data_IF_599471983594
#
_entry.id   IF_599471983594
#
_cell.length_a   1.000
_cell.length_b   1.000
_cell.length_c   1.000
_cell.angle_alpha   90.00
_cell.angle_beta   90.00
_cell.angle_gamma   90.00
#
_symmetry.space_group_name_H-M   'P 1'
#
loop_
_entity.id
_entity.type
_entity.pdbx_description
1 polymer ?
#
# COMPACT_ATOMS: atom_id res chain seq x y z
N UNK A 1 7.71 -44.00 -6.80
CA UNK A 1 7.40 -43.75 -5.56
C UNK A 1 7.06 -42.26 -5.81
N UNK A 2 5.70 -41.83 -5.87
CA UNK A 2 5.61 -40.63 -5.75
C UNK A 2 5.26 -40.01 -4.60
N UNK A 3 5.12 -38.54 -4.41
CA UNK A 3 4.56 -38.00 -3.52
C UNK A 3 5.34 -37.19 -2.71
N UNK A 4 5.66 -35.72 -2.93
CA UNK A 4 6.11 -34.98 -2.33
C UNK A 4 6.44 -33.66 -3.27
N UNK A 5 5.24 -32.91 -4.08
CA UNK A 5 4.31 -32.14 -3.69
C UNK A 5 5.15 -31.02 -2.99
N UNK A 6 5.66 -30.08 -3.95
CA UNK A 6 4.77 -29.10 -4.81
C UNK A 6 4.52 -27.84 -3.23
N UNK A 7 5.25 -26.52 -3.33
CA UNK A 7 5.18 -25.29 -2.41
C UNK A 7 6.39 -25.09 -2.17
N UNK A 8 7.42 -25.02 -3.22
CA UNK A 8 8.07 -23.53 -3.03
C UNK A 8 7.83 -22.36 -3.59
N UNK A 9 6.72 -21.55 -2.32
CA UNK A 9 6.23 -20.37 -2.26
C UNK A 9 7.12 -19.54 -3.03
N UNK A 10 6.92 -19.02 -4.47
CA UNK A 10 7.37 -17.77 -4.74
C UNK A 10 7.38 -16.86 -3.55
N UNK A 11 8.63 -16.51 -3.38
CA UNK A 11 8.82 -15.10 -2.86
C UNK A 11 9.00 -14.20 -3.98
N UNK A 12 8.11 -14.00 -4.69
CA UNK A 12 8.09 -12.91 -5.05
C UNK A 12 8.77 -11.85 -4.01
N UNK A 13 9.46 -11.16 -3.96
CA UNK A 13 9.83 -9.79 -3.21
C UNK A 13 8.48 -8.73 -3.37
N UNK A 14 8.00 -8.71 -2.18
CA UNK A 14 6.72 -7.56 -1.83
C UNK A 14 7.03 -6.32 -2.63
N UNK A 15 8.16 -6.05 -3.21
CA UNK A 15 8.47 -5.03 -3.96
C UNK A 15 8.14 -5.04 -4.86
N UNK A 16 7.62 -6.26 -5.81
CA UNK A 16 6.21 -5.81 -6.92
C UNK A 16 4.89 -5.70 -6.82
N UNK A 17 4.31 -5.99 -5.53
CA UNK A 17 3.36 -5.20 -5.17
C UNK A 17 3.26 -3.25 -4.62
N UNK A 18 4.17 -2.92 -4.80
CA UNK A 18 4.20 -1.56 -4.47
C UNK A 18 5.13 -1.00 -5.64
N UNK A 19 4.41 -1.79 -7.26
CA UNK A 19 5.24 -1.34 -8.72
C UNK A 19 4.01 0.21 -8.51
N UNK A 20 4.63 1.11 -7.91
CA UNK A 20 4.25 2.75 -8.27
C UNK A 20 4.37 2.47 -10.27
N UNK A 21 3.31 1.79 -10.56
CA UNK A 21 2.37 2.55 -11.83
C UNK A 21 1.52 3.74 -11.43
N UNK A 22 2.52 4.82 -11.91
CA UNK A 22 1.63 6.46 -12.53
C UNK A 22 0.52 6.03 -13.08
N UNK A 23 -0.16 5.73 -12.87
CA UNK A 23 -1.95 5.86 -13.87
C UNK A 23 -1.59 7.31 -14.84
N UNK A 24 -2.15 6.88 -15.99
CA UNK A 24 -1.00 7.80 -16.95
C UNK A 24 -2.37 9.12 -16.98
N UNK A 25 -1.83 10.07 -16.20
CA UNK A 25 -1.97 11.60 -16.63
C UNK A 25 -3.29 12.29 -15.97
N UNK A 26 -4.20 11.49 -15.77
CA UNK A 26 -5.87 11.65 -15.51
C UNK A 26 -6.44 11.55 -14.26
N UNK A 27 -5.77 10.79 -13.74
CA UNK A 27 -6.28 10.78 -12.28
C UNK A 27 -5.30 10.78 -11.10
N UNK A 28 -4.59 12.49 -11.16
CA UNK A 28 -3.32 12.63 -10.41
C UNK A 28 -4.03 13.19 -8.67
N UNK A 29 -3.20 13.09 -7.85
CA UNK A 29 -3.48 12.83 -6.80
C UNK A 29 -3.90 14.72 -6.11
N UNK A 30 -4.93 15.03 -5.77
CA UNK A 30 -5.44 16.10 -5.55
C UNK A 30 -4.77 16.56 -4.21
N UNK A 31 -3.63 17.74 -4.94
CA UNK A 31 -2.99 18.79 -3.85
C UNK A 31 -3.67 19.13 -2.92
N UNK A 32 -3.14 19.17 -1.66
CA UNK A 32 -3.75 19.78 -0.51
C UNK A 32 -4.87 20.91 -0.98
N UNK A 33 -6.31 21.08 -0.36
CA UNK A 33 -7.18 22.13 -0.51
C UNK A 33 -6.49 23.46 -0.31
N UNK A 34 -6.68 24.06 -1.36
CA UNK A 34 -6.96 25.08 -1.49
C UNK A 34 -8.42 25.74 -1.11
N UNK A 35 -8.87 26.86 -0.19
CA UNK A 35 -9.83 27.32 0.30
C UNK A 35 -10.44 27.66 -0.63
N UNK A 36 -11.18 26.97 -1.27
CA UNK A 36 -12.25 27.39 -2.08
C UNK A 36 -13.32 26.67 -2.42
N UNK A 37 -14.04 27.09 -1.65
CA UNK A 37 -15.83 26.51 -1.30
C UNK A 37 -16.61 26.32 -1.86
N UNK A 38 -16.47 26.48 -3.53
CA UNK A 38 -17.31 26.34 -4.67
C UNK A 38 -17.57 24.77 -5.39
N UNK A 39 -16.79 23.98 -4.65
CA UNK A 39 -16.74 22.86 -5.48
C UNK A 39 -17.60 21.51 -4.28
N UNK A 40 -18.22 21.77 -3.36
CA UNK A 40 -19.27 21.32 -2.50
C UNK A 40 -20.90 21.76 -2.90
N UNK A 41 -20.88 21.34 -4.45
CA UNK A 41 -22.51 21.87 -5.54
C UNK A 41 -23.35 20.36 -4.32
N UNK A 42 -23.97 20.56 -3.31
CA UNK A 42 -25.58 20.70 -2.78
C UNK A 42 -25.66 18.95 -3.26
N UNK A 43 -25.40 18.58 -2.49
CA UNK A 43 -26.33 16.38 -2.46
C UNK A 43 -26.40 16.19 -1.32
N UNK A 44 -27.54 15.90 -0.87
CA UNK A 44 -28.32 15.12 0.44
C UNK A 44 -27.54 13.63 -0.34
N UNK A 45 -27.25 12.90 0.87
CA UNK A 45 -27.22 11.57 0.54
C UNK A 45 -27.83 10.54 0.05
N UNK A 46 -27.77 10.25 -1.60
CA UNK A 46 -28.67 9.37 -2.19
C UNK A 46 -28.04 7.93 -1.62
N UNK A 47 -29.64 7.13 -0.98
CA UNK A 47 -29.56 5.92 -0.64
C UNK A 47 -28.87 4.40 -1.86
N UNK A 48 -28.78 5.53 -3.38
CA UNK A 48 -28.29 4.45 -4.27
C UNK A 48 -27.09 4.54 -4.53
N UNK A 49 -26.27 3.58 -5.12
CA UNK A 49 -24.93 4.06 -5.55
C UNK A 49 -25.01 4.52 -7.08
N UNK A 50 -24.88 6.35 -6.63
CA UNK A 50 -25.40 7.24 -7.68
C UNK A 50 -23.76 6.71 -8.82
N UNK A 51 -24.33 7.01 -9.84
CA UNK A 51 -23.20 7.13 -10.87
C UNK A 51 -23.19 8.96 -11.01
N UNK A 52 -21.56 9.12 -10.48
CA UNK A 52 -21.46 10.26 -10.62
C UNK A 52 -20.87 10.87 -12.02
N UNK A 53 -21.83 11.92 -12.57
CA UNK A 53 -20.67 12.52 -13.85
C UNK A 53 -19.96 13.27 -13.84
N UNK A 54 -18.93 13.71 -14.36
CA UNK A 54 -17.84 14.35 -14.60
C UNK A 54 -18.23 16.22 -15.66
N UNK A 55 -17.57 17.02 -15.41
CA UNK A 55 -17.76 18.04 -15.79
C UNK A 55 -18.41 17.89 -17.70
N UNK A 56 -17.51 16.66 -18.29
CA UNK A 56 -17.30 16.39 -19.26
C UNK A 56 -17.92 15.53 -19.94
N UNK A 57 -19.34 15.28 -19.20
CA UNK A 57 -20.58 14.55 -19.41
C UNK A 57 -20.23 12.92 -19.02
N UNK A 58 -18.98 12.29 -19.12
CA UNK A 58 -18.48 11.28 -18.87
C UNK A 58 -18.89 10.81 -17.19
N UNK A 59 -19.12 9.51 -17.51
CA UNK A 59 -19.06 8.76 -16.27
C UNK A 59 -17.56 9.11 -15.36
N UNK A 60 -17.67 9.33 -13.65
CA UNK A 60 -16.45 9.17 -12.83
C UNK A 60 -16.69 7.54 -12.36
N UNK A 61 -15.17 7.60 -12.62
CA UNK A 61 -14.35 6.44 -11.97
C UNK A 61 -14.12 6.41 -10.35
N UNK A 62 -13.94 5.47 -9.55
CA UNK A 62 -13.29 5.55 -7.77
C UNK A 62 -11.90 5.12 -8.46
N UNK A 63 -10.85 5.61 -7.13
CA UNK A 63 -9.74 5.83 -7.56
C UNK A 63 -9.43 5.60 -5.61
N UNK A 64 -8.21 4.88 -5.75
CA UNK A 64 -7.95 5.08 -4.43
C UNK A 64 -6.40 5.96 -4.42
N UNK A 65 -6.24 6.81 -3.05
CA UNK A 65 -4.89 7.67 -2.71
C UNK A 65 -3.74 6.71 -2.48
N UNK A 66 -2.82 6.77 -2.91
CA UNK A 66 -1.32 6.48 -2.29
C UNK A 66 -0.35 7.13 -1.77
N UNK A 67 -0.99 8.31 -1.50
CA UNK A 67 0.09 9.13 -0.80
C UNK A 67 0.01 9.29 0.36
N UNK A 68 0.95 9.54 1.06
CA UNK A 68 1.80 9.57 2.68
C UNK A 68 0.56 10.43 3.42
N UNK A 69 -0.21 11.70 2.80
CA UNK A 69 -1.02 12.17 3.24
C UNK A 69 -2.74 11.75 3.64
N UNK A 70 -2.89 11.00 2.11
CA UNK A 70 -4.17 10.55 2.02
C UNK A 70 -4.28 9.33 1.80
N UNK A 71 -3.82 8.09 2.71
CA UNK A 71 -3.76 6.49 2.66
C UNK A 71 -4.78 6.16 2.57
N UNK A 72 -4.70 5.28 1.70
CA UNK A 72 -5.99 4.51 1.17
C UNK A 72 -7.17 5.05 1.02
N UNK A 73 -7.68 6.76 0.50
CA UNK A 73 -8.49 7.56 0.76
C UNK A 73 -9.13 6.86 -0.97
N UNK A 74 -10.24 6.93 -1.29
CA UNK A 74 -11.24 7.00 -2.30
C UNK A 74 -11.64 8.51 -2.48
N UNK A 75 -11.35 8.56 -4.15
CA UNK A 75 -11.75 9.92 -4.84
C UNK A 75 -12.50 9.57 -6.24
N UNK A 76 -13.36 10.35 -6.49
CA UNK A 76 -14.07 10.27 -7.74
C UNK A 76 -12.90 10.90 -9.36
N UNK A 77 -12.47 10.24 -10.35
CA UNK A 77 -12.14 11.17 -11.50
C UNK A 77 -12.53 10.65 -12.55
N UNK A 78 -12.24 11.54 -13.61
CA UNK A 78 -12.41 11.00 -15.26
C UNK A 78 -11.99 9.95 -15.60
N UNK A 79 -13.39 9.34 -16.16
CA UNK A 79 -12.44 7.97 -17.11
C UNK A 79 -12.38 8.38 -18.14
N UNK A 80 -12.54 9.34 -18.90
CA UNK A 80 -11.36 9.22 -20.12
C UNK A 80 -9.90 9.24 -19.51
N UNK A 81 -8.98 8.13 -19.86
CA UNK A 81 -8.12 8.72 -20.15
C UNK A 81 -7.16 10.03 -20.85
N UNK A 82 -6.61 10.78 -20.11
CA UNK A 82 -5.59 11.84 -21.27
C UNK A 82 -6.59 13.03 -21.30
N UNK A 83 -7.71 13.07 -21.43
CA UNK A 83 -9.35 14.19 -21.03
C UNK A 83 -8.44 15.98 -20.25
N UNK A 84 -8.74 16.45 -20.69
CA UNK A 84 -8.85 17.72 -20.40
C UNK A 84 -9.64 18.21 -18.96
N UNK A 85 -10.23 17.11 -18.97
CA UNK A 85 -11.37 17.56 -17.76
C UNK A 85 -10.56 17.39 -16.19
N UNK A 86 -10.68 18.12 -15.20
CA UNK A 86 -10.04 17.91 -14.14
C UNK A 86 -11.17 17.86 -12.88
N UNK A 87 -12.09 16.93 -13.13
CA UNK A 87 -13.46 17.16 -12.30
C UNK A 87 -12.78 15.56 -11.22
N UNK A 88 -12.82 15.84 -9.66
CA UNK A 88 -11.87 15.56 -8.70
C UNK A 88 -13.31 15.39 -7.51
N UNK A 89 -13.25 14.45 -6.75
CA UNK A 89 -14.18 14.93 -5.94
C UNK A 89 -13.93 13.44 -4.76
N UNK A 90 -14.06 13.94 -3.42
CA UNK A 90 -13.90 12.63 -2.43
C UNK A 90 -15.32 12.13 -2.19
N UNK A 91 -14.73 10.85 -1.92
CA UNK A 91 -15.62 9.52 -1.75
C UNK A 91 -15.89 9.23 -0.57
N UNK A 92 -14.91 9.40 0.21
CA UNK A 92 -14.60 9.25 1.55
C UNK A 92 -14.66 10.95 2.28
N UNK A 93 -15.01 11.14 3.05
CA UNK A 93 -15.57 12.16 3.87
C UNK A 93 -14.38 12.77 4.60
N UNK A 94 -13.55 14.16 4.53
CA UNK A 94 -12.06 14.54 5.28
C UNK A 94 -12.05 13.46 6.76
N UNK A 95 -10.63 12.67 5.90
CA UNK A 95 -10.29 12.27 7.53
C UNK A 95 -10.33 13.37 8.90
N UNK A 96 -10.35 13.23 9.98
CA UNK A 96 -9.84 13.72 10.95
C UNK A 96 -8.82 14.61 10.96
N UNK A 97 -8.66 15.69 11.60
CA UNK A 97 -7.26 16.31 11.10
C UNK A 97 -6.16 15.40 12.51
N UNK A 98 -6.66 14.56 13.62
CA UNK A 98 -5.87 13.64 14.59
C UNK A 98 -5.74 13.02 13.58
N UNK A 99 -6.27 11.79 12.89
CA UNK A 99 -5.94 10.68 12.35
C UNK A 99 -4.80 10.71 11.28
N UNK A 100 -5.31 12.21 10.24
CA UNK A 100 -3.82 12.88 9.46
C UNK A 100 -2.60 12.61 9.95
N UNK A 101 -2.73 12.99 11.18
CA UNK A 101 -1.41 13.40 12.11
C UNK A 101 -0.55 12.17 13.00
N UNK A 102 -2.04 11.35 13.10
CA UNK A 102 -1.58 9.66 13.72
C UNK A 102 -1.66 8.64 13.17
N UNK A 103 -1.69 8.83 11.74
CA UNK A 103 -1.72 7.09 11.12
C UNK A 103 -0.25 7.36 10.56
N UNK A 104 0.47 8.69 9.70
CA UNK A 104 1.77 8.35 9.37
C UNK A 104 3.11 8.06 10.22
N UNK A 105 2.69 8.74 11.72
CA UNK A 105 3.17 8.31 12.82
C UNK A 105 3.33 6.89 13.04
N UNK A 106 2.17 6.43 13.09
CA UNK A 106 1.79 4.84 13.35
C UNK A 106 2.74 3.81 12.18
N UNK A 107 1.97 4.30 10.91
CA UNK A 107 3.12 3.08 9.93
C UNK A 107 4.56 3.22 10.29
N UNK A 108 5.00 4.68 10.48
CA UNK A 108 6.77 4.44 10.58
C UNK A 108 6.92 3.24 11.35
N UNK A 109 6.66 3.81 12.75
CA UNK A 109 7.04 2.67 13.62
C UNK A 109 6.54 1.43 13.92
N UNK A 110 5.64 0.86 12.98
CA UNK A 110 5.35 -0.13 12.65
C UNK A 110 6.61 -0.92 11.61
N UNK A 111 7.06 -0.14 10.82
CA UNK A 111 7.66 -0.47 9.92
C UNK A 111 9.06 -0.55 10.09
N UNK A 112 9.65 0.21 11.49
CA UNK A 112 10.91 0.08 11.90
C UNK A 112 10.83 -1.09 12.68
N UNK A 113 9.35 -1.32 13.83
CA UNK A 113 9.87 -2.22 13.91
C UNK A 113 9.79 -3.44 13.53
N UNK A 114 8.94 -3.86 12.67
CA UNK A 114 9.14 -5.19 11.36
C UNK A 114 10.39 -5.20 10.93
N UNK A 115 11.09 -3.97 10.52
CA UNK A 115 12.77 -4.66 9.94
C UNK A 115 13.23 -4.58 11.29
N UNK A 116 13.38 -4.12 12.13
CA UNK A 116 14.53 -4.45 13.52
C UNK A 116 14.09 -5.81 14.01
N UNK A 117 12.78 -6.38 14.14
CA UNK A 117 12.34 -8.26 14.22
C UNK A 117 13.15 -8.79 13.40
N UNK A 118 13.13 -8.45 11.60
CA UNK A 118 13.67 -9.27 10.44
C UNK A 118 15.01 -9.31 11.28
N UNK A 119 15.85 -8.08 11.06
CA UNK A 119 17.09 -8.31 11.81
C UNK A 119 17.82 -8.79 12.83
N UNK A 120 16.84 -8.79 13.73
CA UNK A 120 16.99 -10.23 14.75
C UNK A 120 16.73 -10.81 14.43
N UNK A 121 15.97 -11.88 14.10
CA UNK A 121 15.34 -13.10 13.14
C UNK A 121 16.49 -13.72 12.96
N UNK A 122 17.04 -12.93 11.43
CA UNK A 122 18.41 -13.31 11.04
C UNK A 122 19.14 -13.32 11.05
N UNK A 123 19.56 -12.43 12.33
CA UNK A 123 20.89 -12.90 13.19
C UNK A 123 21.00 -14.25 13.77
N UNK A 124 19.67 -14.46 14.39
CA UNK A 124 19.42 -15.42 15.63
C UNK A 124 19.27 -16.80 14.94
N UNK A 125 18.98 -16.62 13.04
CA UNK A 125 18.97 -17.82 12.12
C UNK A 125 20.54 -18.16 11.96
N UNK A 126 21.37 -16.78 11.61
CA UNK A 126 22.80 -17.28 11.23
C UNK A 126 23.51 -17.53 12.23
N UNK A 127 23.24 -17.44 13.60
CA UNK A 127 24.02 -17.84 14.58
C UNK A 127 23.90 -19.23 15.32
N UNK A 128 22.09 -19.25 15.13
CA UNK A 128 22.09 -21.27 15.15
C UNK A 128 22.64 -21.61 14.48
N UNK A 129 22.61 -21.66 12.99
CA UNK A 129 23.52 -21.94 11.64
C UNK A 129 25.26 -22.39 11.72
N UNK A 130 25.54 -21.09 12.51
CA UNK A 130 26.92 -21.24 13.01
C UNK A 130 26.96 -22.29 14.12
N UNK A 131 26.22 -22.47 15.05
CA UNK A 131 26.53 -23.26 16.11
C UNK A 131 26.25 -24.64 15.84
N UNK A 132 24.83 -25.08 14.56
CA UNK A 132 25.13 -26.42 14.34
C UNK A 132 26.49 -26.83 13.18
N UNK A 133 26.74 -26.20 12.56
CA UNK A 133 27.43 -26.37 11.57
C UNK A 133 28.89 -26.73 12.10
N UNK A 134 29.43 -25.90 13.49
CA UNK A 134 30.24 -26.19 14.40
C UNK A 134 30.36 -27.21 15.27
N UNK A 135 29.28 -27.56 15.78
CA UNK A 135 29.10 -28.45 16.38
C UNK A 135 29.31 -30.15 15.17
N UNK A 136 29.01 -29.95 14.08
CA UNK A 136 28.80 -31.76 13.11
C UNK A 136 29.79 -31.07 12.51
N UNK A 137 31.25 -30.39 12.35
CA UNK A 137 32.27 -29.91 12.13
C UNK A 137 32.93 -30.91 13.36
N UNK A 138 32.63 -30.65 14.25
CA UNK A 138 33.31 -31.43 15.80
C UNK A 138 33.29 -32.62 15.92
N UNK A 139 31.82 -32.96 15.82
CA UNK A 139 31.59 -34.08 15.34
C UNK A 139 31.84 -35.25 14.62
N UNK A 140 32.03 -35.07 13.61
CA UNK A 140 33.02 -35.27 11.79
C UNK A 140 34.63 -35.86 12.74
N UNK A 141 35.35 -34.48 13.25
CA UNK A 141 36.32 -34.98 13.83
C UNK A 141 36.54 -36.10 14.58
N UNK A 142 35.60 -35.69 15.66
CA UNK A 142 36.17 -37.25 16.54
C UNK A 142 35.43 -38.26 16.16
N UNK A 143 34.18 -38.49 14.85
CA UNK A 143 34.25 -39.53 13.96
C UNK A 143 35.16 -40.35 13.58
N UNK A 144 36.14 -39.55 13.09
CA UNK A 144 37.27 -39.67 11.93
C UNK A 144 38.57 -40.18 12.62
N UNK A 145 38.62 -39.63 14.11
CA UNK A 145 40.05 -40.32 14.83
C UNK A 145 39.69 -41.22 15.77
#
# INVERSE_FOLDING_TARGET
MSILKGIKAHLLPLTLLFNFNPSPSNCQNPQPEPSNSNLQRNSNPPTNPTMVICDCGSIAIIRTSWTSTNPGRRFYCCSIKGSRCRFLGWVDGPMCPRAVQIIPGLLRSKNEVEAALKITANQARKWKLMCIVSWVAFAMYFCWC
#
